data_IF_815271104909
#
_entry.id   IF_815271104909
#
_cell.length_a   1.000
_cell.length_b   1.000
_cell.length_c   1.000
_cell.angle_alpha   90.00
_cell.angle_beta   90.00
_cell.angle_gamma   90.00
#
_symmetry.space_group_name_H-M   'P 1'
#
loop_
_entity.id
_entity.type
_entity.pdbx_description
1 polymer ?
#
# COMPACT_ATOMS: atom_id res chain seq x y z
N UNK A 1 28.78 -40.21 67.00
CA UNK A 1 27.92 -40.02 66.15
C UNK A 1 27.84 -38.52 65.55
N UNK A 2 27.97 -38.15 64.55
CA UNK A 2 27.63 -36.21 63.55
C UNK A 2 27.92 -37.20 61.81
N UNK A 3 26.59 -37.37 61.17
CA UNK A 3 27.09 -37.21 60.01
C UNK A 3 26.57 -36.30 59.16
N UNK A 4 27.25 -36.06 58.62
CA UNK A 4 27.54 -34.67 57.23
C UNK A 4 26.28 -34.69 56.25
N UNK A 5 25.58 -33.77 56.27
CA UNK A 5 24.31 -34.45 54.98
C UNK A 5 25.01 -33.27 54.25
N UNK A 6 25.33 -33.38 53.31
CA UNK A 6 25.44 -32.29 52.17
C UNK A 6 24.29 -32.52 51.40
N UNK A 7 23.64 -31.64 51.30
CA UNK A 7 22.73 -31.80 49.60
C UNK A 7 22.81 -30.82 48.76
N UNK A 8 23.14 -31.34 47.60
CA UNK A 8 23.38 -30.67 46.44
C UNK A 8 22.23 -30.11 45.95
N UNK A 9 21.55 -29.52 46.14
CA UNK A 9 20.60 -28.46 45.19
C UNK A 9 20.88 -28.04 44.10
N UNK A 10 20.61 -29.07 42.89
CA UNK A 10 20.95 -28.59 41.20
C UNK A 10 19.80 -27.42 41.58
N UNK A 11 20.11 -26.36 41.28
CA UNK A 11 19.62 -25.29 40.47
C UNK A 11 19.44 -25.19 39.48
N UNK A 12 18.38 -26.13 38.61
CA UNK A 12 18.36 -26.02 36.88
C UNK A 12 17.50 -24.44 36.48
N UNK A 13 18.20 -23.66 36.75
CA UNK A 13 17.47 -22.48 36.12
C UNK A 13 18.06 -22.69 34.54
N UNK A 14 16.45 -22.98 34.03
CA UNK A 14 15.75 -22.46 32.67
C UNK A 14 15.71 -21.29 32.55
N UNK A 15 16.63 -20.73 32.30
CA UNK A 15 16.09 -19.30 31.69
C UNK A 15 15.91 -19.54 30.24
N UNK A 16 14.10 -19.95 30.37
CA UNK A 16 13.50 -19.72 29.28
C UNK A 16 13.88 -18.16 28.86
N UNK A 17 14.43 -18.23 27.82
CA UNK A 17 14.75 -17.40 26.75
C UNK A 17 13.47 -16.96 25.95
N UNK A 18 12.37 -16.44 26.73
CA UNK A 18 11.09 -16.43 25.94
C UNK A 18 11.44 -14.76 25.11
N UNK A 19 12.14 -14.94 23.74
CA UNK A 19 12.41 -14.01 23.04
C UNK A 19 10.74 -13.50 22.20
N UNK A 20 10.37 -12.82 23.50
CA UNK A 20 9.23 -11.80 22.77
C UNK A 20 9.54 -11.03 21.92
N UNK A 21 10.41 -11.45 20.83
CA UNK A 21 9.82 -10.81 19.66
C UNK A 21 8.59 -10.95 18.84
N UNK A 22 7.56 -10.29 19.82
CA UNK A 22 6.41 -10.40 18.94
C UNK A 22 6.35 -9.40 17.58
N UNK A 23 6.21 -9.64 17.02
CA UNK A 23 6.10 -9.05 15.83
C UNK A 23 5.42 -7.37 15.89
N UNK A 24 6.24 -6.22 15.49
CA UNK A 24 4.96 -5.11 15.92
C UNK A 24 3.71 -5.29 14.57
N UNK A 25 2.25 -4.87 15.01
CA UNK A 25 1.79 -4.74 13.86
C UNK A 25 1.08 -3.18 13.86
N UNK A 26 1.53 -2.52 12.91
CA UNK A 26 1.23 -1.34 12.48
C UNK A 26 0.13 -0.82 11.63
N UNK A 27 -0.44 0.17 11.90
CA UNK A 27 -1.84 0.82 10.91
C UNK A 27 -1.06 2.49 10.56
N UNK A 28 -1.31 2.38 9.37
CA UNK A 28 -1.15 3.54 8.47
C UNK A 28 -1.57 3.83 7.56
N UNK A 29 -1.34 4.87 6.79
CA UNK A 29 -1.25 4.99 5.44
C UNK A 29 -0.31 5.44 4.40
N UNK A 30 -0.18 5.06 3.09
CA UNK A 30 1.40 5.74 2.37
C UNK A 30 0.90 6.68 1.29
N UNK A 31 1.66 7.79 1.56
CA UNK A 31 1.06 9.01 0.39
C UNK A 31 1.54 8.39 -0.97
N UNK A 32 2.38 7.85 -1.14
CA UNK A 32 3.20 7.22 -2.77
C UNK A 32 1.33 6.36 -2.96
N UNK A 33 1.04 5.55 -2.46
CA UNK A 33 -0.13 4.98 -2.70
C UNK A 33 -1.41 5.70 -2.88
N UNK A 34 -1.89 6.46 -1.72
CA UNK A 34 -2.68 7.73 -2.21
C UNK A 34 -2.68 8.60 -3.11
N UNK A 35 -1.32 9.09 -3.54
CA UNK A 35 -1.00 10.60 -4.19
C UNK A 35 -1.47 9.28 -5.89
N UNK A 36 -0.85 8.09 -6.02
CA UNK A 36 -1.00 7.14 -7.28
C UNK A 36 -2.69 7.06 -7.22
N UNK A 37 -3.27 6.80 -6.48
CA UNK A 37 -4.79 6.67 -6.56
C UNK A 37 -5.62 8.01 -6.46
N UNK A 38 -5.36 8.98 -6.31
CA UNK A 38 -5.46 10.12 -6.41
C UNK A 38 -5.04 10.52 -8.14
N UNK A 39 -3.95 10.19 -8.43
CA UNK A 39 -4.32 10.24 -10.33
C UNK A 39 -4.71 9.08 -11.19
N UNK A 40 -5.08 8.16 -10.28
CA UNK A 40 -6.32 7.41 -11.48
C UNK A 40 -7.23 7.32 -11.42
N UNK A 41 -7.85 8.90 -10.08
CA UNK A 41 -9.28 8.84 -10.27
C UNK A 41 -9.35 9.91 -11.78
N UNK A 42 -8.23 11.11 -11.34
CA UNK A 42 -7.90 12.17 -12.69
C UNK A 42 -8.07 11.62 -14.06
N UNK A 43 -7.70 10.26 -14.12
CA UNK A 43 -6.74 9.47 -15.25
C UNK A 43 -8.28 8.76 -15.71
N UNK A 44 -9.04 8.53 -15.70
CA UNK A 44 -10.08 7.89 -15.54
C UNK A 44 -10.96 7.97 -17.21
N UNK A 45 -11.07 9.35 -17.53
CA UNK A 45 -11.34 9.79 -18.74
C UNK A 45 -10.84 9.32 -19.77
N UNK A 46 -9.39 9.37 -20.00
CA UNK A 46 -8.56 8.95 -20.81
C UNK A 46 -7.55 7.41 -21.38
N UNK A 47 -8.77 6.47 -20.02
CA UNK A 47 -8.38 4.90 -20.43
C UNK A 47 -8.86 4.49 -21.53
N UNK A 48 -8.34 3.77 -22.23
CA UNK A 48 -9.03 3.27 -23.35
C UNK A 48 -9.28 1.79 -22.52
N UNK A 49 -9.04 1.47 -21.91
CA UNK A 49 -9.40 0.12 -21.24
C UNK A 49 -10.02 0.36 -19.69
N UNK A 50 -11.48 -0.11 -19.54
CA UNK A 50 -11.95 0.28 -18.06
C UNK A 50 -12.08 1.19 -18.12
N UNK A 51 -12.24 2.11 -18.55
CA UNK A 51 -12.82 3.65 -18.83
C UNK A 51 -14.31 4.01 -18.21
N UNK A 52 -15.20 2.79 -18.90
CA UNK A 52 -16.73 2.58 -18.11
C UNK A 52 -16.82 2.40 -16.24
N UNK A 53 -15.69 1.25 -16.62
CA UNK A 53 -15.61 0.83 -14.78
C UNK A 53 -15.27 1.74 -13.68
N UNK A 54 -14.22 2.40 -14.24
CA UNK A 54 -13.44 3.88 -13.54
C UNK A 54 -14.26 5.06 -13.55
N UNK A 55 -15.17 5.29 -14.56
CA UNK A 55 -15.96 6.01 -14.09
C UNK A 55 -17.40 6.15 -13.67
N UNK A 56 -17.99 4.49 -13.96
CA UNK A 56 -18.74 4.33 -12.59
C UNK A 56 -18.45 3.82 -11.34
N UNK A 57 -16.95 3.64 -10.67
CA UNK A 57 -16.26 3.62 -9.51
C UNK A 57 -16.46 5.20 -9.49
N UNK A 58 -15.96 5.99 -9.71
CA UNK A 58 -15.73 7.44 -9.57
C UNK A 58 -17.28 7.93 -9.12
N UNK A 59 -18.34 7.69 -9.65
CA UNK A 59 -19.55 8.03 -9.51
C UNK A 59 -20.16 7.38 -8.23
N UNK A 60 -20.24 6.02 -8.16
CA UNK A 60 -20.44 5.67 -6.98
C UNK A 60 -19.67 5.99 -5.57
N UNK A 61 -18.51 5.97 -5.82
CA UNK A 61 -17.62 5.91 -4.59
C UNK A 61 -17.83 7.66 -4.25
N UNK A 62 -17.77 8.35 -4.62
CA UNK A 62 -17.95 9.84 -4.55
C UNK A 62 -19.29 9.87 -3.36
N UNK A 63 -20.34 9.31 -3.38
CA UNK A 63 -21.75 9.84 -2.71
C UNK A 63 -21.16 8.66 -0.95
N UNK A 64 -20.09 8.29 -1.42
CA UNK A 64 -19.99 7.35 0.52
C UNK A 64 -18.40 7.31 0.81
N UNK A 65 -17.20 7.91 -0.08
CA UNK A 65 -15.92 7.69 0.53
C UNK A 65 -15.80 9.93 0.83
N UNK A 66 -16.14 10.17 1.51
CA UNK A 66 -15.36 11.93 1.90
C UNK A 66 -14.46 12.13 1.28
N UNK A 67 -13.02 11.32 1.47
CA UNK A 67 -11.80 11.28 0.85
C UNK A 67 -12.16 11.56 -0.74
N UNK A 68 -12.47 10.65 -1.25
CA UNK A 68 -12.90 10.85 -2.93
C UNK A 68 -13.46 11.79 -3.47
N UNK A 69 -15.22 12.59 -2.67
CA UNK A 69 -15.47 13.59 -2.93
C UNK A 69 -14.55 14.50 -2.76
N UNK A 70 -13.78 14.90 -1.72
CA UNK A 70 -13.19 15.84 -1.44
C UNK A 70 -11.52 15.98 -2.69
N UNK A 71 -11.39 15.07 -3.24
CA UNK A 71 -10.14 15.09 -4.34
C UNK A 71 -11.13 15.18 -5.55
N UNK A 72 -11.97 14.52 -5.83
CA UNK A 72 -12.77 15.47 -6.86
C UNK A 72 -12.97 16.99 -7.15
N UNK A 73 -13.56 17.47 -5.40
CA UNK A 73 -14.04 18.43 -5.96
C UNK A 73 -12.51 20.05 -5.63
N UNK A 74 -11.48 19.10 -5.10
CA UNK A 74 -9.92 20.17 -4.44
C UNK A 74 -9.46 19.97 -6.32
N UNK A 75 -9.28 18.72 -6.91
CA UNK A 75 -8.66 18.56 -8.21
C UNK A 75 -9.59 18.63 -9.51
N UNK A 76 -10.55 18.50 -9.55
CA UNK A 76 -11.37 18.75 -10.67
C UNK A 76 -10.80 19.12 -12.24
N UNK A 77 -9.84 20.50 -12.39
CA UNK A 77 -9.37 21.15 -13.17
C UNK A 77 -8.42 20.47 -13.82
N UNK A 78 -7.75 19.34 -13.07
CA UNK A 78 -6.43 18.29 -13.24
C UNK A 78 -7.32 17.57 -14.22
N UNK A 79 -8.19 16.88 -14.63
CA UNK A 79 -8.48 16.01 -15.32
C UNK A 79 -8.23 16.07 -16.63
N UNK A 80 -7.76 16.86 -17.02
CA UNK A 80 -6.96 17.03 -18.55
C UNK A 80 -5.27 17.35 -18.35
N UNK A 81 -4.71 16.95 -17.01
CA UNK A 81 -3.30 17.71 -16.64
C UNK A 81 -2.24 16.32 -17.22
N UNK A 82 -1.28 16.73 -17.47
CA UNK A 82 -0.24 15.31 -18.07
C UNK A 82 -0.06 13.98 -17.41
N UNK A 83 -0.71 14.67 -16.28
CA UNK A 83 -0.47 13.40 -14.50
C UNK A 83 -1.40 12.33 -15.36
N UNK A 84 -2.72 12.70 -15.52
CA UNK A 84 -3.98 12.11 -15.69
C UNK A 84 -3.91 11.19 -17.01
N UNK A 85 -3.28 12.06 -17.83
CA UNK A 85 -3.65 11.49 -19.33
C UNK A 85 -2.07 9.90 -19.15
N UNK A 86 -0.40 10.69 -18.29
CA UNK A 86 0.49 9.51 -18.07
C UNK A 86 -0.30 8.45 -17.27
N UNK A 87 -1.41 8.87 -16.20
CA UNK A 87 -1.18 7.26 -15.69
C UNK A 87 -1.97 6.48 -16.38
N UNK A 88 -3.39 7.16 -17.05
CA UNK A 88 -4.38 6.18 -17.58
C UNK A 88 -3.04 5.43 -18.79
N UNK A 89 -2.10 6.35 -19.63
CA UNK A 89 -1.19 5.66 -20.42
C UNK A 89 -0.74 4.14 -19.94
N UNK A 90 0.01 4.08 -18.48
CA UNK A 90 0.53 3.14 -17.97
C UNK A 90 -0.08 2.33 -18.02
N UNK A 91 -1.55 2.16 -16.92
CA UNK A 91 -2.54 1.21 -17.05
C UNK A 91 -2.89 0.64 -18.81
N UNK A 92 -2.91 1.32 -19.22
CA UNK A 92 -3.49 0.82 -20.52
C UNK A 92 -2.33 -0.19 -21.01
N UNK A 93 -1.14 0.32 -20.81
CA UNK A 93 -0.09 -0.50 -21.64
C UNK A 93 1.01 -1.73 -20.26
N UNK A 94 0.28 -1.33 -19.20
CA UNK A 94 0.53 -2.53 -18.15
C UNK A 94 -0.60 -3.97 -18.34
N UNK A 95 -2.00 -3.24 -18.58
CA UNK A 95 -2.30 -4.27 -18.99
C UNK A 95 -2.64 -4.95 -20.68
N UNK A 96 -2.40 -4.07 -21.21
CA UNK A 96 -2.58 -4.81 -22.98
C UNK A 96 -1.34 -5.82 -23.53
N UNK A 97 -0.03 -4.69 -22.93
CA UNK A 97 0.70 -5.58 -23.38
C UNK A 97 1.71 -6.56 -21.99
N UNK A 98 1.31 -6.33 -20.86
CA UNK A 98 2.34 -7.12 -20.10
C UNK A 98 1.21 -7.87 -19.02
N UNK A 99 -0.18 -7.48 -19.63
CA UNK A 99 -1.55 -8.39 -18.57
C UNK A 99 -1.45 -7.86 -17.29
N UNK A 100 -1.16 -6.66 -17.17
CA UNK A 100 -1.21 -6.69 -15.90
C UNK A 100 -1.94 -5.98 -15.43
N UNK A 101 -3.01 -5.28 -14.24
CA UNK A 101 -3.66 -4.42 -13.51
C UNK A 101 -2.81 -3.42 -13.20
N UNK A 102 -3.29 -2.46 -12.33
CA UNK A 102 -2.77 -1.41 -11.55
C UNK A 102 -2.22 -1.70 -10.43
N UNK A 103 -2.90 -3.27 -9.56
CA UNK A 103 -1.98 -3.66 -8.80
C UNK A 103 -0.74 -4.23 -8.16
N UNK A 104 0.07 -4.05 -9.69
CA UNK A 104 1.26 -4.61 -10.00
C UNK A 104 2.27 -3.25 -9.48
N UNK A 105 1.33 -1.50 -9.25
CA UNK A 105 2.29 -0.24 -9.04
C UNK A 105 2.20 -0.23 -7.24
N UNK A 106 1.58 -1.27 -6.24
CA UNK A 106 1.67 -1.16 -4.90
C UNK A 106 3.37 -1.84 -4.78
N UNK A 107 3.80 -2.71 -5.37
CA UNK A 107 4.92 -2.55 -4.63
C UNK A 107 6.49 -1.61 -4.99
N UNK A 108 6.26 -0.97 -6.26
CA UNK A 108 7.11 -0.12 -6.66
C UNK A 108 6.84 1.07 -5.85
N UNK A 109 5.51 1.65 -5.36
CA UNK A 109 5.47 2.36 -4.81
C UNK A 109 5.87 2.46 -3.47
N UNK A 110 6.16 1.42 -2.60
CA UNK A 110 6.79 0.85 -1.78
C UNK A 110 7.89 0.84 -1.71
N UNK A 111 8.60 0.73 -3.10
CA UNK A 111 9.86 0.41 -2.84
C UNK A 111 10.75 1.85 -3.04
N UNK A 112 9.61 2.90 -3.36
CA UNK A 112 10.29 4.69 -3.80
C UNK A 112 9.71 4.88 -2.22
N UNK A 113 11.13 5.85 -1.92
CA UNK A 113 10.97 6.45 -0.62
C UNK A 113 9.36 7.63 -0.47
N UNK A 114 9.37 7.80 0.35
CA UNK A 114 8.00 8.17 0.18
C UNK A 114 8.25 9.83 -0.09
N UNK A 115 7.17 10.35 -0.87
CA UNK A 115 6.84 11.93 -1.55
C UNK A 115 7.05 12.98 -0.49
N UNK A 116 7.53 13.58 -0.97
CA UNK A 116 8.22 14.06 -2.05
C UNK A 116 9.82 13.60 -2.34
N UNK A 117 10.24 12.72 -1.93
CA UNK A 117 11.22 11.75 -2.69
C UNK A 117 11.23 11.79 -3.50
N UNK A 118 12.50 11.90 -4.16
CA UNK A 118 12.76 10.76 -5.78
C UNK A 118 13.73 9.47 -5.44
N UNK A 119 14.14 9.48 -4.24
CA UNK A 119 15.07 8.19 -4.22
C UNK A 119 13.91 6.89 -3.82
N UNK A 120 14.99 6.05 -4.34
CA UNK A 120 14.31 4.71 -3.50
C UNK A 120 14.86 4.16 -2.44
N UNK A 121 14.42 3.33 -1.41
CA UNK A 121 14.43 2.21 -0.47
C UNK A 121 15.68 1.38 -0.85
N UNK A 122 15.05 1.18 -2.46
CA UNK A 122 16.19 -0.35 -2.55
C UNK A 122 15.70 0.06 -4.45
N UNK A 123 16.65 -0.86 -4.81
CA UNK A 123 16.28 -1.29 -6.34
C UNK A 123 15.30 -2.00 -6.85
N UNK A 124 14.36 -1.14 -7.42
CA UNK A 124 13.09 -1.80 -7.81
C UNK A 124 13.50 -2.55 -9.11
N UNK A 125 12.91 -3.85 -9.16
CA UNK A 125 12.47 -4.82 -10.63
C UNK A 125 11.81 -5.34 -10.82
N UNK A 126 10.71 -4.98 -11.46
CA UNK A 126 9.53 -5.59 -12.55
C UNK A 126 9.56 -7.05 -12.37
N UNK A 127 9.26 -7.87 -12.30
CA UNK A 127 9.44 -9.47 -12.30
C UNK A 127 7.72 -10.10 -12.88
N UNK A 128 7.75 -10.70 -13.81
CA UNK A 128 6.58 -11.55 -13.77
C UNK A 128 7.25 -12.50 -15.09
N UNK A 129 7.01 -13.96 -14.28
CA UNK A 129 7.09 -15.18 -15.29
C UNK A 129 6.66 -15.48 -16.62
N UNK A 130 5.80 -14.80 -16.65
CA UNK A 130 5.01 -14.91 -18.11
C UNK A 130 5.61 -13.78 -18.97
N UNK A 131 6.46 -13.17 -18.77
CA UNK A 131 6.97 -12.28 -19.81
C UNK A 131 8.65 -12.34 -19.78
N UNK A 132 8.77 -12.29 -20.87
CA UNK A 132 10.63 -11.91 -20.99
C UNK A 132 11.49 -11.03 -20.12
N UNK A 133 12.48 -11.77 -20.47
CA UNK A 133 13.32 -10.48 -19.43
C UNK A 133 13.59 -9.10 -20.02
N UNK A 134 13.55 -9.07 -21.39
CA UNK A 134 13.15 -7.63 -22.19
C UNK A 134 12.06 -6.92 -21.71
N UNK A 135 10.97 -7.75 -21.81
CA UNK A 135 9.70 -7.11 -21.37
C UNK A 135 9.37 -6.51 -19.90
N UNK A 136 10.34 -7.61 -19.34
CA UNK A 136 10.44 -7.21 -17.42
C UNK A 136 11.22 -5.99 -17.31
N UNK A 137 12.20 -5.77 -18.11
CA UNK A 137 13.32 -4.97 -17.94
C UNK A 137 12.40 -3.48 -18.58
N UNK A 138 11.36 -3.23 -19.78
CA UNK A 138 10.84 -2.12 -20.33
C UNK A 138 10.26 -1.85 -18.94
N UNK A 139 8.66 -2.96 -18.87
CA UNK A 139 8.03 -3.00 -17.77
C UNK A 139 8.66 -1.71 -16.26
N UNK A 140 9.66 -2.43 -15.89
CA UNK A 140 10.66 -1.38 -14.82
C UNK A 140 10.64 -0.10 -15.35
N UNK A 141 11.54 -0.06 -16.57
CA UNK A 141 11.88 1.50 -16.57
C UNK A 141 10.41 2.31 -17.15
N UNK A 142 9.63 1.61 -17.38
CA UNK A 142 8.10 2.63 -17.69
C UNK A 142 7.47 3.07 -16.09
N UNK A 143 7.25 1.58 -15.28
CA UNK A 143 7.30 1.82 -14.05
C UNK A 143 7.90 3.08 -13.43
N UNK A 144 9.46 2.93 -12.96
CA UNK A 144 10.42 3.91 -12.49
C UNK A 144 9.85 5.38 -12.96
N UNK A 145 9.93 5.66 -14.25
CA UNK A 145 9.52 6.94 -14.99
C UNK A 145 8.32 7.59 -14.33
N UNK A 146 7.37 6.85 -14.33
CA UNK A 146 6.38 7.10 -13.91
C UNK A 146 6.17 7.68 -12.53
N UNK A 147 6.81 6.80 -11.82
CA UNK A 147 6.93 6.96 -10.26
C UNK A 147 7.82 8.73 -9.75
N UNK A 148 8.49 8.77 -10.70
CA UNK A 148 9.78 10.14 -11.07
C UNK A 148 7.99 11.18 -11.55
N UNK A 149 7.41 11.36 -12.25
CA UNK A 149 6.35 11.76 -12.89
C UNK A 149 5.31 12.24 -11.39
N UNK A 150 4.87 11.44 -10.83
CA UNK A 150 4.03 11.19 -9.25
C UNK A 150 4.69 12.30 -8.79
N UNK A 151 6.20 12.03 -7.91
CA UNK A 151 6.75 12.62 -7.48
C UNK A 151 6.30 14.27 -7.65
N UNK A 152 7.09 14.32 -9.09
CA UNK A 152 6.65 15.81 -9.28
C UNK A 152 4.87 16.33 -8.90
N UNK A 153 3.73 15.52 -9.65
CA UNK A 153 3.05 15.47 -9.04
C UNK A 153 2.54 16.07 -7.90
N UNK A 154 2.99 15.01 -7.23
CA UNK A 154 3.08 15.51 -5.51
C UNK A 154 3.34 16.91 -5.40
N UNK A 155 4.69 17.37 -5.68
CA UNK A 155 4.84 18.78 -5.17
C UNK A 155 4.14 19.33 -5.75
N UNK A 156 4.28 19.44 -7.29
CA UNK A 156 3.42 20.35 -7.68
C UNK A 156 2.20 21.11 -7.88
N UNK A 157 1.42 19.84 -6.72
CA UNK A 157 -0.47 20.31 -6.85
C UNK A 157 -0.33 20.42 -5.09
N UNK A 158 0.68 20.62 -4.39
CA UNK A 158 0.63 20.13 -3.37
C UNK A 158 -0.25 19.32 -2.56
N UNK A 159 0.06 17.82 -2.71
CA UNK A 159 -0.74 17.21 -2.25
C UNK A 159 -0.73 16.82 -1.02
N UNK A 160 0.34 17.29 -0.22
CA UNK A 160 0.87 16.95 1.46
C UNK A 160 -0.49 17.94 1.94
N UNK A 161 -0.73 19.12 1.53
CA UNK A 161 -1.91 19.65 2.00
C UNK A 161 -3.22 19.18 1.81
N UNK A 162 -3.46 18.23 0.90
CA UNK A 162 -4.55 17.22 0.53
C UNK A 162 -4.75 16.47 2.23
N UNK A 163 -3.39 15.87 2.14
CA UNK A 163 -3.52 14.78 3.30
C UNK A 163 -3.88 15.41 4.91
N UNK A 164 -2.90 17.00 5.17
CA UNK A 164 -3.81 17.54 5.93
C UNK A 164 -4.91 17.77 6.19
N UNK A 165 -5.45 18.55 5.10
CA UNK A 165 -7.07 18.81 5.09
C UNK A 165 -7.82 17.70 5.81
N UNK A 166 -7.81 16.52 5.01
CA UNK A 166 -8.24 15.59 5.49
C UNK A 166 -7.96 14.53 6.70
N UNK A 167 -6.87 14.83 7.85
CA UNK A 167 -6.54 14.32 8.42
C UNK A 167 -6.94 13.47 9.16
N UNK A 168 -7.66 14.02 9.94
CA UNK A 168 -8.88 13.22 11.04
C UNK A 168 -9.81 11.91 10.29
N UNK A 169 -10.27 12.04 9.00
CA UNK A 169 -10.52 10.75 8.20
C UNK A 169 -9.77 9.96 8.27
N UNK A 170 -8.38 10.05 7.70
CA UNK A 170 -7.43 8.88 7.66
C UNK A 170 -7.15 8.52 9.31
N UNK A 171 -7.11 9.30 10.06
CA UNK A 171 -6.51 9.26 11.96
C UNK A 171 -8.07 8.15 12.12
N UNK A 172 -9.05 8.60 11.74
CA UNK A 172 -10.10 7.81 11.94
C UNK A 172 -10.28 6.33 11.84
N UNK A 173 -10.11 6.56 10.47
CA UNK A 173 -9.88 5.22 9.88
C UNK A 173 -8.96 3.77 10.40
N UNK A 174 -7.31 4.27 10.74
CA UNK A 174 -6.51 4.56 11.54
C UNK A 174 -7.14 3.21 12.53
N UNK A 175 -7.32 4.28 13.47
CA UNK A 175 -8.08 3.91 14.91
C UNK A 175 -9.05 2.77 14.68
N UNK A 176 -10.22 3.29 13.79
CA UNK A 176 -10.88 2.06 14.16
C UNK A 176 -10.57 0.51 13.17
N UNK A 177 -9.54 0.91 12.15
CA UNK A 177 -9.19 -0.70 11.98
C UNK A 177 -8.55 -0.91 12.85
N UNK A 178 -7.65 -0.36 13.46
CA UNK A 178 -6.70 -0.91 14.87
C UNK A 178 -7.27 -1.48 15.93
N UNK A 179 -8.33 -0.85 16.22
CA UNK A 179 -9.65 -1.48 17.67
C UNK A 179 -10.07 -3.10 17.12
N UNK A 180 -9.67 -3.56 15.45
CA UNK A 180 -10.65 -4.81 14.91
C UNK A 180 -9.35 -5.60 15.28
N UNK A 181 -8.24 -5.52 15.65
CA UNK A 181 -7.00 -6.38 15.59
C UNK A 181 -7.01 -7.24 16.96
N UNK A 182 -7.18 -8.23 17.11
CA UNK A 182 -7.57 -8.55 17.83
C UNK A 182 -5.68 -9.23 18.67
N UNK A 183 -5.91 -9.16 20.19
CA UNK A 183 -4.34 -9.39 21.07
C UNK A 183 -4.20 -10.71 20.64
N UNK A 184 -2.69 -10.70 20.25
CA UNK A 184 -1.82 -11.82 19.53
C UNK A 184 -2.22 -12.24 18.12
N UNK A 185 -2.53 -11.31 17.50
CA UNK A 185 -2.99 -11.38 15.96
C UNK A 185 -1.99 -11.83 15.16
N UNK A 186 -1.11 -11.11 15.24
CA UNK A 186 0.20 -11.70 15.10
C UNK A 186 1.10 -13.18 15.23
N UNK A 187 1.04 -13.33 16.52
CA UNK A 187 1.27 -14.65 16.60
C UNK A 187 0.68 -15.96 16.55
N UNK A 188 -0.88 -15.48 15.96
CA UNK A 188 -1.25 -16.45 15.78
C UNK A 188 -1.10 -16.79 14.10
N UNK A 189 -0.97 -15.64 13.53
CA UNK A 189 -0.57 -15.67 12.00
C UNK A 189 0.58 -16.82 11.82
N UNK A 190 1.53 -16.22 12.65
CA UNK A 190 3.02 -16.92 12.32
C UNK A 190 2.99 -18.25 12.92
N UNK A 191 2.26 -18.55 13.87
CA UNK A 191 1.96 -20.33 14.23
C UNK A 191 0.98 -20.66 12.97
N UNK A 192 0.67 -20.43 12.51
CA UNK A 192 -0.51 -20.91 11.71
C UNK A 192 0.57 -21.12 10.32
N UNK A 193 0.99 -20.02 9.68
CA UNK A 193 1.85 -19.93 8.53
C UNK A 193 3.49 -20.54 8.59
N UNK A 194 3.75 -20.65 9.66
CA UNK A 194 5.17 -21.04 10.26
C UNK A 194 6.07 -19.95 9.96
N UNK A 195 5.71 -18.63 9.40
CA UNK A 195 6.44 -18.10 8.76
C UNK A 195 6.53 -16.73 10.10
N UNK A 196 7.74 -15.99 10.23
CA UNK A 196 7.92 -14.47 10.99
C UNK A 196 8.28 -13.38 10.18
N UNK A 197 7.95 -12.44 10.91
CA UNK A 197 7.90 -11.08 9.90
C UNK A 197 8.63 -10.36 11.19
N UNK A 198 9.07 -8.93 10.77
CA UNK A 198 10.00 -8.27 11.35
C UNK A 198 8.89 -7.02 11.88
N UNK A 199 7.95 -6.53 10.98
CA UNK A 199 6.79 -5.83 11.13
C UNK A 199 5.41 -6.71 10.09
N UNK A 200 4.16 -6.52 10.69
CA UNK A 200 3.58 -6.51 10.15
C UNK A 200 2.39 -4.89 9.67
N UNK A 201 2.03 -4.84 8.77
CA UNK A 201 1.43 -3.52 8.42
C UNK A 201 0.32 -3.42 7.83
N UNK A 202 -0.67 -2.94 8.21
CA UNK A 202 -1.76 -2.53 7.29
C UNK A 202 -1.59 -0.95 6.53
N UNK A 203 -1.91 -0.78 5.25
CA UNK A 203 -1.96 0.48 4.99
C UNK A 203 -3.39 0.51 4.58
N UNK A 204 -4.05 1.76 5.20
CA UNK A 204 -5.36 2.28 4.81
C UNK A 204 -5.18 2.84 3.65
N UNK A 205 -6.34 2.78 2.71
CA UNK A 205 -6.43 3.16 1.47
C UNK A 205 -8.07 4.34 1.07
N UNK A 206 -7.62 5.28 2.04
CA UNK A 206 -9.15 5.76 1.63
C UNK A 206 -9.44 6.57 -0.23
N UNK A 207 -7.80 6.78 -0.52
CA UNK A 207 -8.39 7.24 -2.19
C UNK A 207 -8.98 5.88 -3.01
N UNK A 208 -8.24 4.86 -3.04
CA UNK A 208 -8.33 3.85 -3.16
C UNK A 208 -10.11 3.42 -3.87
N UNK A 209 -10.78 3.65 -4.86
CA UNK A 209 -11.52 3.52 -5.31
C UNK A 209 -12.05 1.98 -5.39
N UNK A 210 -13.18 1.50 -4.83
CA UNK A 210 -13.83 0.40 -4.43
C UNK A 210 -15.29 0.48 -4.55
N UNK A 211 -16.21 0.03 -5.28
CA UNK A 211 -18.16 0.26 -5.04
C UNK A 211 -17.98 -1.18 -4.28
N UNK A 212 -18.21 -0.71 -2.99
CA UNK A 212 -19.21 -1.73 -2.42
C UNK A 212 -20.11 -2.32 -2.54
N UNK A 213 -19.99 -3.20 -3.54
CA UNK A 213 -20.81 -4.22 -3.36
C UNK A 213 -21.02 -5.77 -2.48
N UNK A 214 -21.86 -6.39 -2.04
CA UNK A 214 -22.14 -7.28 -1.31
C UNK A 214 -21.28 -7.28 0.05
N UNK A 215 -20.65 -6.20 0.24
CA UNK A 215 -20.15 -5.69 1.69
C UNK A 215 -18.52 -6.66 1.55
N UNK A 216 -18.49 -6.67 0.15
CA UNK A 216 -16.86 -6.94 -0.44
C UNK A 216 -15.96 -6.14 0.60
N UNK A 217 -14.52 -6.44 1.28
CA UNK A 217 -13.16 -5.80 1.37
C UNK A 217 -12.33 -6.45 0.30
N UNK A 218 -11.63 -5.30 -0.45
CA UNK A 218 -10.40 -5.96 -0.80
C UNK A 218 -9.02 -5.67 -0.69
N UNK A 219 -7.86 -6.43 -0.80
CA UNK A 219 -6.56 -6.23 -0.02
C UNK A 219 -5.62 -6.11 -1.64
N UNK A 220 -4.34 -5.82 -1.12
CA UNK A 220 -3.59 -6.29 -2.04
C UNK A 220 -1.98 -6.22 -1.08
N UNK A 221 -1.95 -7.52 -1.51
CA UNK A 221 -0.38 -8.21 -0.57
C UNK A 221 0.91 -7.71 -1.42
N UNK A 222 1.60 -7.16 -0.65
CA UNK A 222 2.93 -6.85 -1.72
C UNK A 222 4.25 -7.08 -0.58
N UNK A 223 4.90 -7.98 -0.69
CA UNK A 223 6.22 -8.04 0.23
C UNK A 223 7.18 -6.59 -0.45
N UNK A 224 7.65 -6.45 1.04
CA UNK A 224 8.18 -5.22 1.06
C UNK A 224 9.45 -5.57 1.97
N UNK A 225 10.49 -4.74 1.00
CA UNK A 225 12.12 -5.18 1.72
C UNK A 225 12.53 -4.16 3.26
#
# INVERSE_FOLDING_TARGET
MKKILVVFVSLSFTLGFSQKNTSEFSVGYNKNIETYFLAEILSAEHRRNNRDFELYKIKECSVYQPVVRNALQKYDRLKNSAIAVSTAKLNDILMEKYGSGNDILMKPLMYHKEFPSVEWVSEYYFENSNLTKEQNREATGLIKNYLTELSKFYIQENIEQFFKDNKDFYSGGIEEYSKQIPAGFTHAMEQFYGEKFHTYTVLISPMMMWPIEDNEGRGIAAEVV
#
